data_IF_092044692337
#
_entry.id   IF_092044692337
#
_cell.length_a   1.000
_cell.length_b   1.000
_cell.length_c   1.000
_cell.angle_alpha   90.00
_cell.angle_beta   90.00
_cell.angle_gamma   90.00
#
_symmetry.space_group_name_H-M   'P 1'
#
loop_
_entity.id
_entity.type
_entity.pdbx_description
1 polymer ?
#
# COMPACT_ATOMS: atom_id res chain seq x y z
N UNK A 1 1.42 -1.74 -26.50
CA UNK A 1 2.10 -0.97 -25.23
C UNK A 1 3.27 -2.12 -24.55
N UNK A 2 3.67 -1.13 -24.14
CA UNK A 2 5.29 -1.78 -23.49
C UNK A 2 5.36 -1.57 -22.35
N UNK A 3 5.44 -2.93 -21.32
CA UNK A 3 5.26 -2.84 -19.95
C UNK A 3 7.12 -2.42 -19.34
N UNK A 4 6.98 -1.88 -18.48
CA UNK A 4 8.47 -1.81 -18.24
C UNK A 4 9.03 -2.72 -16.73
N UNK A 5 7.95 -3.05 -16.00
CA UNK A 5 8.27 -4.34 -15.29
C UNK A 5 7.73 -5.95 -15.34
N UNK A 6 7.91 -6.86 -15.11
CA UNK A 6 7.22 -8.00 -15.40
C UNK A 6 6.58 -8.50 -13.99
N UNK A 7 5.59 -9.46 -14.05
CA UNK A 7 5.00 -9.84 -13.12
C UNK A 7 6.04 -10.09 -11.66
N UNK A 8 7.22 -10.70 -11.77
CA UNK A 8 8.07 -10.89 -10.82
C UNK A 8 8.51 -9.57 -10.28
N UNK A 9 9.05 -8.97 -11.14
CA UNK A 9 9.49 -7.78 -10.62
C UNK A 9 8.67 -6.81 -9.30
N UNK A 10 7.70 -6.47 -10.22
CA UNK A 10 7.05 -6.00 -9.39
C UNK A 10 6.44 -6.70 -8.22
N UNK A 11 6.41 -8.34 -7.99
CA UNK A 11 6.33 -8.72 -6.52
C UNK A 11 7.82 -8.36 -5.51
N UNK A 12 8.98 -8.63 -6.81
CA UNK A 12 10.53 -8.48 -6.02
C UNK A 12 9.92 -7.05 -5.46
N UNK A 13 9.78 -5.68 -5.96
CA UNK A 13 9.04 -4.29 -5.05
C UNK A 13 8.39 -4.55 -3.96
N UNK A 14 7.17 -5.33 -4.22
CA UNK A 14 6.41 -5.13 -2.83
C UNK A 14 7.10 -6.30 -1.72
N UNK A 15 7.93 -7.30 -1.98
CA UNK A 15 8.40 -8.16 -0.90
C UNK A 15 9.52 -6.85 -0.11
N UNK A 16 10.07 -5.89 -1.46
CA UNK A 16 11.23 -5.31 -0.69
C UNK A 16 10.80 -3.57 0.14
N UNK A 17 9.77 -3.78 -0.35
CA UNK A 17 8.85 -2.31 0.36
C UNK A 17 7.88 -3.32 1.56
N UNK A 18 7.42 -3.94 1.70
CA UNK A 18 6.98 -4.64 3.20
C UNK A 18 8.31 -4.67 4.06
N UNK A 19 9.06 -5.40 3.64
CA UNK A 19 10.42 -5.71 4.15
C UNK A 19 10.96 -4.42 4.86
N UNK A 20 10.78 -3.39 4.04
CA UNK A 20 11.52 -2.20 4.62
C UNK A 20 11.04 -0.98 5.10
N UNK A 21 9.26 -1.28 5.20
CA UNK A 21 8.41 -0.66 6.37
C UNK A 21 7.80 -1.56 6.90
N UNK A 22 8.34 -2.90 7.37
CA UNK A 22 8.04 -3.85 8.39
C UNK A 22 6.63 -4.04 8.06
N UNK A 23 5.96 -3.95 7.40
CA UNK A 23 4.48 -4.86 6.54
C UNK A 23 4.47 -6.04 6.69
N UNK A 24 3.71 -6.67 7.67
CA UNK A 24 3.98 -7.59 7.85
C UNK A 24 2.68 -8.76 6.95
N UNK A 25 2.70 -10.00 6.74
CA UNK A 25 2.37 -10.89 5.64
C UNK A 25 2.85 -10.77 4.35
N UNK A 26 2.20 -12.25 3.31
CA UNK A 26 2.86 -13.25 2.61
C UNK A 26 2.30 -12.70 1.64
N UNK A 27 3.01 -12.65 -0.01
CA UNK A 27 2.65 -12.75 -1.39
C UNK A 27 2.36 -14.20 -1.55
N UNK A 28 1.14 -15.03 -2.35
CA UNK A 28 1.08 -15.87 -2.71
C UNK A 28 2.63 -16.35 -3.53
N UNK A 29 2.52 -17.58 -3.37
CA UNK A 29 3.76 -18.32 -4.94
C UNK A 29 3.70 -18.36 -5.70
N UNK A 30 2.09 -18.23 -6.42
CA UNK A 30 1.97 -18.62 -7.38
C UNK A 30 1.33 -17.14 -8.04
N UNK A 31 2.29 -16.64 -9.14
CA UNK A 31 2.80 -15.00 -9.68
C UNK A 31 0.89 -15.17 -10.32
N UNK A 32 0.32 -15.99 -10.93
CA UNK A 32 -1.11 -15.28 -11.44
C UNK A 32 -2.00 -15.11 -10.46
N UNK A 33 -2.34 -15.26 -9.24
CA UNK A 33 -3.06 -15.15 -7.94
C UNK A 33 -2.36 -13.54 -6.77
N UNK A 34 -0.74 -13.48 -7.19
CA UNK A 34 0.09 -12.80 -6.48
C UNK A 34 0.01 -11.49 -7.02
N UNK A 35 -0.42 -11.27 -8.33
CA UNK A 35 -0.44 -9.94 -9.00
C UNK A 35 -1.06 -9.86 -9.89
N UNK A 36 -1.46 -8.50 -10.55
CA UNK A 36 -3.19 -8.50 -11.47
C UNK A 36 -2.13 -7.16 -11.99
N UNK A 37 -2.20 -6.76 -13.19
CA UNK A 37 -2.05 -6.16 -13.92
C UNK A 37 -3.30 -5.10 -14.47
N UNK A 38 -3.22 -3.02 -14.44
CA UNK A 38 -4.31 -2.70 -14.42
C UNK A 38 -3.39 -1.57 -15.74
N UNK A 39 -4.20 -1.17 -16.95
CA UNK A 39 -3.75 -0.26 -17.55
C UNK A 39 -3.87 1.26 -17.08
N UNK A 40 -4.64 1.65 -16.11
CA UNK A 40 -4.82 2.58 -15.38
C UNK A 40 -5.80 1.91 -13.58
N UNK A 41 -5.11 2.39 -12.44
CA UNK A 41 -5.56 2.59 -11.39
C UNK A 41 -5.55 3.77 -11.07
N UNK A 42 -6.42 3.87 -9.64
CA UNK A 42 -6.50 5.10 -8.95
C UNK A 42 -5.36 5.25 -8.25
N UNK A 43 -5.62 7.03 -8.21
CA UNK A 43 -4.46 7.53 -7.60
C UNK A 43 -3.01 7.10 -8.38
N UNK A 44 -2.90 6.49 -9.52
CA UNK A 44 -1.63 6.13 -9.78
C UNK A 44 -1.48 6.63 -11.81
N UNK A 45 -0.28 7.27 -12.16
CA UNK A 45 0.14 7.70 -13.40
C UNK A 45 0.36 6.45 -14.31
N UNK A 46 -0.41 6.13 -15.10
CA UNK A 46 -0.31 5.25 -16.11
C UNK A 46 -0.61 3.44 -15.67
N UNK A 47 0.02 2.47 -15.92
CA UNK A 47 -0.14 1.75 -15.29
C UNK A 47 0.16 0.98 -14.10
N UNK A 48 -0.18 0.16 -13.91
CA UNK A 48 -0.17 -0.28 -12.50
C UNK A 48 0.35 -1.64 -12.22
N UNK A 49 0.83 -2.28 -11.44
CA UNK A 49 0.64 -3.82 -11.03
C UNK A 49 0.56 -3.71 -9.62
N UNK A 50 -1.42 -4.52 -9.18
CA UNK A 50 -1.67 -4.75 -7.63
C UNK A 50 -0.80 -6.08 -7.37
N UNK A 51 0.14 -5.86 -6.26
CA UNK A 51 0.49 -7.62 -5.43
C UNK A 51 -0.06 -7.49 -4.19
N UNK A 52 -1.24 -8.63 -4.63
CA UNK A 52 -2.03 -9.00 -3.51
C UNK A 52 -0.97 -9.75 -2.20
N UNK A 53 -1.35 -9.83 -1.03
CA UNK A 53 -0.61 -10.26 0.03
C UNK A 53 -1.75 -10.75 1.23
N UNK A 54 -1.41 -11.72 2.02
CA UNK A 54 -2.43 -12.18 2.91
C UNK A 54 -1.92 -11.94 4.20
N UNK A 55 -2.31 -11.53 5.85
CA UNK A 55 -1.97 -11.44 6.91
C UNK A 55 -1.39 -12.51 7.52
N UNK A 56 -0.51 -12.59 8.10
CA UNK A 56 0.45 -13.71 9.10
C UNK A 56 -0.58 -14.42 9.93
N UNK A 57 -1.53 -14.15 10.47
CA UNK A 57 -2.44 -13.98 11.52
C UNK A 57 -3.49 -14.59 11.62
N UNK A 58 -4.52 -15.17 10.81
CA UNK A 58 -5.39 -15.51 10.46
C UNK A 58 -6.47 -15.63 12.39
N UNK A 59 -6.59 -14.76 13.08
CA UNK A 59 -6.80 -15.21 14.45
C UNK A 59 -8.29 -14.74 14.65
N UNK A 60 -8.81 -13.68 13.45
CA UNK A 60 -10.34 -13.39 13.54
C UNK A 60 -10.84 -14.25 11.65
N UNK A 61 -12.17 -13.95 11.54
CA UNK A 61 -12.50 -14.05 10.35
C UNK A 61 -12.79 -12.73 9.81
N UNK A 62 -12.19 -12.88 8.82
CA UNK A 62 -12.44 -11.94 7.44
C UNK A 62 -11.28 -11.62 6.00
N UNK A 63 -11.82 -11.06 5.17
CA UNK A 63 -10.45 -10.78 4.58
C UNK A 63 -9.31 -10.10 4.69
N UNK A 64 -8.48 -11.10 4.67
CA UNK A 64 -7.21 -11.24 5.85
C UNK A 64 -5.87 -10.62 4.47
N UNK A 65 -6.64 -9.86 3.06
CA UNK A 65 -6.11 -9.39 2.28
C UNK A 65 -5.29 -8.18 2.00
N UNK A 66 -4.23 -7.64 1.74
CA UNK A 66 -3.96 -6.35 1.30
C UNK A 66 -3.25 -6.46 0.09
N UNK A 67 -2.98 -5.16 -0.45
CA UNK A 67 -2.65 -4.83 -1.61
C UNK A 67 -1.70 -3.36 -1.54
N UNK A 68 -0.52 -4.18 -2.70
CA UNK A 68 0.10 -3.90 -2.77
C UNK A 68 0.28 -3.06 -4.39
N UNK A 69 0.33 -1.22 -4.24
CA UNK A 69 0.48 -1.00 -5.64
C UNK A 69 1.81 -0.62 -6.24
N UNK A 70 1.83 -0.83 -7.41
CA UNK A 70 3.43 -0.63 -7.72
C UNK A 70 3.00 0.15 -9.28
N UNK A 71 3.93 1.09 -9.67
CA UNK A 71 3.79 1.97 -10.66
C UNK A 71 4.54 1.15 -11.64
N UNK A 72 3.81 0.63 -12.73
CA UNK A 72 4.79 0.24 -14.14
C UNK A 72 5.62 1.48 -14.60
N UNK A 73 5.07 2.85 -14.60
CA UNK A 73 5.90 3.63 -15.14
C UNK A 73 6.87 4.43 -14.36
N UNK A 74 7.04 4.30 -13.07
CA UNK A 74 7.95 5.27 -12.08
C UNK A 74 9.04 3.61 -11.78
N UNK A 75 8.67 2.71 -11.63
CA UNK A 75 9.26 0.89 -11.29
C UNK A 75 9.40 1.14 -9.56
N UNK A 76 8.23 1.80 -9.23
CA UNK A 76 8.38 1.40 -7.63
C UNK A 76 6.94 1.53 -7.12
N UNK A 77 6.80 1.37 -5.72
CA UNK A 77 5.54 1.29 -5.40
C UNK A 77 4.89 2.27 -5.03
N UNK A 78 4.02 2.92 -5.15
CA UNK A 78 2.91 4.34 -4.72
C UNK A 78 2.48 4.08 -3.47
N UNK A 79 1.63 2.88 -2.91
CA UNK A 79 1.20 2.84 -2.01
C UNK A 79 0.49 1.86 -1.40
N UNK A 80 -0.10 1.58 -0.39
CA UNK A 80 -0.44 -0.21 -0.14
C UNK A 80 -1.95 -0.07 0.29
N UNK A 81 -2.87 -0.80 0.07
CA UNK A 81 -4.39 -0.61 0.26
C UNK A 81 -4.78 -1.90 1.38
N UNK A 82 -4.99 -1.54 2.53
CA UNK A 82 -5.43 -2.46 3.79
C UNK A 82 -6.67 -3.11 3.53
N UNK A 83 -6.95 -4.29 4.13
CA UNK A 83 -7.98 -5.19 3.97
C UNK A 83 -9.30 -3.91 4.01
N UNK A 84 -9.27 -2.88 4.64
CA UNK A 84 -10.87 -1.87 4.95
C UNK A 84 -10.84 -1.07 3.34
N UNK A 85 -9.85 -0.97 2.55
CA UNK A 85 -9.94 0.02 1.53
C UNK A 85 -9.02 0.97 1.70
N UNK A 86 -8.16 0.58 3.20
CA UNK A 86 -7.71 2.59 2.94
C UNK A 86 -6.27 2.47 2.74
N UNK A 87 -6.01 3.38 1.72
CA UNK A 87 -4.74 3.57 1.33
C UNK A 87 -3.73 4.54 2.00
N UNK A 88 -2.74 3.91 2.41
CA UNK A 88 -1.37 4.46 3.06
C UNK A 88 -0.27 4.24 2.61
N UNK A 89 0.54 4.81 3.03
CA UNK A 89 1.65 6.00 2.20
C UNK A 89 2.94 5.88 3.43
N UNK A 90 3.39 4.46 3.66
CA UNK A 90 4.56 4.22 4.52
C UNK A 90 5.71 5.03 4.25
N UNK A 91 5.93 5.34 3.02
CA UNK A 91 7.04 6.19 2.39
C UNK A 91 7.76 7.49 2.49
N UNK A 92 6.29 7.73 2.51
CA UNK A 92 5.87 9.77 2.51
C UNK A 92 6.02 9.99 3.88
N UNK A 93 7.09 10.73 4.65
CA UNK A 93 7.07 11.32 5.64
C UNK A 93 5.47 11.86 6.45
N UNK A 94 4.85 11.61 7.13
CA UNK A 94 3.82 12.29 7.52
C UNK A 94 4.80 13.70 8.24
N UNK A 95 4.29 14.73 7.34
CA UNK A 95 3.66 16.33 7.98
C UNK A 95 3.26 16.53 8.93
N UNK A 96 4.04 16.02 10.29
CA UNK A 96 3.87 16.75 11.76
C UNK A 96 1.85 16.14 11.51
N UNK A 97 1.42 14.83 12.26
CA UNK A 97 0.67 14.86 13.03
C UNK A 97 0.49 16.04 14.19
N UNK A 98 -0.33 16.43 13.83
CA UNK A 98 -0.90 18.24 14.93
C UNK A 98 -0.38 17.75 16.23
N UNK A 99 0.20 18.55 16.80
CA UNK A 99 0.89 18.50 18.13
C UNK A 99 -0.60 18.57 19.11
N UNK A 100 -0.53 17.79 20.16
CA UNK A 100 -1.53 17.67 21.12
C UNK A 100 -1.63 19.22 21.59
N UNK A 101 -1.04 20.02 21.53
CA UNK A 101 -0.84 21.65 21.89
C UNK A 101 -1.68 21.82 20.54
N UNK A 102 -1.53 21.53 19.33
CA UNK A 102 -1.88 22.37 18.40
C UNK A 102 -3.62 21.86 18.46
N UNK A 103 -3.71 20.46 18.63
CA UNK A 103 -5.27 19.97 18.81
C UNK A 103 -5.90 20.68 20.00
N UNK A 104 -5.49 20.87 20.94
CA UNK A 104 -6.15 21.34 22.49
C UNK A 104 -6.07 22.68 21.95
N UNK A 105 -5.91 23.67 21.24
CA UNK A 105 -5.52 25.11 21.00
C UNK A 105 -6.95 25.09 19.96
N UNK A 106 -7.34 24.13 19.37
CA UNK A 106 -8.57 24.27 18.67
C UNK A 106 -9.59 23.84 19.26
N UNK A 107 -9.83 22.82 19.90
CA UNK A 107 -10.85 22.72 21.07
C UNK A 107 -11.23 23.63 22.47
N UNK A 108 -10.18 24.68 22.60
CA UNK A 108 -10.46 25.41 23.42
C UNK A 108 -11.22 26.76 22.86
N UNK A 109 -11.08 27.22 21.40
CA UNK A 109 -11.62 28.01 21.24
C UNK A 109 -13.37 28.04 20.78
N UNK A 110 -13.62 27.09 21.31
CA UNK A 110 -15.13 26.59 21.17
C UNK A 110 -15.83 26.49 22.21
N UNK A 111 -14.97 27.11 23.02
CA UNK A 111 -16.53 27.45 24.81
C UNK A 111 -16.35 29.10 25.24
N UNK A 112 -16.10 29.99 24.14
CA UNK A 112 -16.77 31.15 24.14
C UNK A 112 -18.76 31.88 23.77
#
# INVERSE_FOLDING_TARGET
MKLNLTPEKAIMLAESYKKKYKISGKTPTNTEEAVKYYENFYNVQGPAWLVISVLDNKIFEGDDEFTIVVSDTKEKVEFFIDHSGISHYPHIPQQSAMSDEEFEAIFENDEE
#
